data_IF_487173899941
#
_entry.id   IF_487173899941
#
_cell.length_a   1.000
_cell.length_b   1.000
_cell.length_c   1.000
_cell.angle_alpha   90.00
_cell.angle_beta   90.00
_cell.angle_gamma   90.00
#
_symmetry.space_group_name_H-M   'P 1'
#
loop_
_entity.id
_entity.type
_entity.pdbx_description
1 polymer ?
#
# COMPACT_ATOMS: atom_id res chain seq x y z
N UNK A 1 10.03 19.78 13.99
CA UNK A 1 8.41 20.05 14.46
C UNK A 1 7.60 18.97 13.36
N UNK A 2 7.23 17.76 13.78
CA UNK A 2 6.50 16.81 12.99
C UNK A 2 5.11 17.18 12.36
N UNK A 3 4.81 16.87 11.58
CA UNK A 3 3.16 17.38 10.75
C UNK A 3 2.85 16.27 10.80
N UNK A 4 1.48 16.61 12.16
CA UNK A 4 0.56 15.05 11.71
C UNK A 4 0.28 14.85 10.64
N UNK A 5 0.10 13.61 10.57
CA UNK A 5 -0.83 12.78 9.39
C UNK A 5 -1.97 12.08 10.10
N UNK A 6 -2.85 13.79 9.62
CA UNK A 6 -3.97 13.45 9.95
C UNK A 6 -5.84 13.13 9.55
N UNK A 7 -6.31 11.95 9.66
CA UNK A 7 -7.53 11.63 9.08
C UNK A 7 -7.39 10.66 7.62
N UNK A 8 -7.80 9.42 7.73
CA UNK A 8 -8.73 8.37 7.44
C UNK A 8 -9.97 8.28 8.26
N UNK A 9 -10.78 8.69 8.43
CA UNK A 9 -12.11 8.33 8.92
C UNK A 9 -13.19 7.60 7.94
N UNK A 10 -12.93 6.32 8.25
CA UNK A 10 -14.30 5.79 7.36
C UNK A 10 -15.53 5.40 8.58
N UNK A 11 -16.36 5.71 8.01
CA UNK A 11 -17.74 5.44 8.84
C UNK A 11 -18.36 4.24 8.17
N UNK A 12 -18.54 3.37 9.39
CA UNK A 12 -18.87 1.63 9.36
C UNK A 12 -20.68 1.74 9.70
N UNK A 13 -20.86 1.58 8.03
CA UNK A 13 -22.51 1.76 7.91
C UNK A 13 -22.70 -0.21 8.74
N UNK A 14 -23.56 -0.25 9.62
CA UNK A 14 -23.93 -1.54 10.47
C UNK A 14 -25.02 -2.46 9.03
N UNK A 15 -24.98 -3.17 8.53
CA UNK A 15 -26.13 -3.93 8.13
C UNK A 15 -26.43 -5.54 8.52
N UNK A 16 -27.58 -5.72 8.93
CA UNK A 16 -28.35 -6.51 9.77
C UNK A 16 -28.42 -7.82 8.42
N UNK A 17 -28.56 -8.76 9.13
CA UNK A 17 -28.54 -10.16 8.44
C UNK A 17 -29.55 -10.72 7.25
N UNK A 18 -29.46 -10.97 6.10
CA UNK A 18 -30.26 -11.55 5.24
C UNK A 18 -30.28 -12.82 4.91
N UNK A 19 -31.15 -13.68 4.64
CA UNK A 19 -31.19 -15.44 4.91
C UNK A 19 -30.97 -15.53 3.24
N UNK A 20 -30.06 -16.60 3.07
CA UNK A 20 -29.57 -17.09 1.89
C UNK A 20 -30.75 -17.61 0.59
N UNK A 21 -30.32 -17.53 -0.80
CA UNK A 21 -30.53 -18.57 -1.48
C UNK A 21 -29.69 -19.38 -1.83
N UNK A 22 -29.67 -20.59 -1.66
CA UNK A 22 -28.78 -21.48 -2.16
C UNK A 22 -28.53 -21.72 -3.31
N UNK A 23 -27.59 -21.67 -4.21
CA UNK A 23 -27.06 -21.79 -5.46
C UNK A 23 -26.18 -22.77 -5.42
N UNK A 24 -26.27 -24.10 -6.87
CA UNK A 24 -25.90 -25.21 -6.76
C UNK A 24 -24.07 -25.11 -6.49
N UNK A 25 -23.43 -25.71 -6.31
CA UNK A 25 -21.76 -26.02 -6.09
C UNK A 25 -21.25 -26.02 -7.45
N UNK A 26 -20.96 -25.04 -7.89
CA UNK A 26 -19.68 -25.33 -9.08
C UNK A 26 -18.59 -25.78 -8.63
N UNK A 27 -17.83 -27.05 -8.97
CA UNK A 27 -16.96 -27.24 -8.48
C UNK A 27 -15.23 -27.30 -8.98
N UNK A 28 -15.22 -25.34 -9.10
CA UNK A 28 -14.15 -25.42 -9.19
C UNK A 28 -12.85 -25.35 -8.11
N UNK A 29 -12.20 -26.78 -8.07
CA UNK A 29 -11.24 -27.29 -7.64
C UNK A 29 -10.16 -26.26 -8.19
N UNK A 30 -9.96 -25.29 -6.63
CA UNK A 30 -9.05 -24.21 -6.62
C UNK A 30 -7.69 -25.60 -6.17
N UNK A 31 -6.90 -25.90 -6.84
CA UNK A 31 -5.63 -26.76 -6.16
C UNK A 31 -4.71 -25.46 -5.41
N UNK A 32 -4.77 -25.43 -4.08
CA UNK A 32 -4.12 -24.57 -3.29
C UNK A 32 -2.72 -25.52 -3.42
N UNK A 33 -1.65 -24.58 -3.91
CA UNK A 33 -0.08 -25.15 -4.04
C UNK A 33 -0.32 -24.29 -2.38
N UNK A 34 0.33 -24.98 -1.74
CA UNK A 34 1.12 -24.39 -0.47
C UNK A 34 2.42 -24.38 -0.54
N UNK A 35 2.32 -23.12 -0.81
CA UNK A 35 3.49 -22.35 -1.16
C UNK A 35 3.41 -21.59 0.04
N UNK A 36 4.43 -21.82 0.96
CA UNK A 36 4.71 -21.18 2.39
C UNK A 36 4.53 -19.59 1.52
N UNK A 37 3.55 -18.54 2.02
CA UNK A 37 3.49 -16.96 1.40
C UNK A 37 4.58 -16.59 2.89
N UNK A 38 5.52 -16.24 2.59
CA UNK A 38 6.55 -15.24 3.29
C UNK A 38 6.47 -14.03 3.71
N UNK A 39 5.97 -13.47 4.48
CA UNK A 39 5.43 -12.12 5.05
C UNK A 39 6.36 -10.91 4.79
N UNK A 40 6.56 -9.93 3.99
CA UNK A 40 7.29 -9.41 3.39
C UNK A 40 7.09 -7.80 4.17
N UNK A 41 7.79 -7.26 5.09
CA UNK A 41 7.08 -6.21 5.59
C UNK A 41 7.05 -4.91 5.01
N UNK A 42 8.21 -4.98 3.68
CA UNK A 42 8.11 -3.90 2.24
C UNK A 42 8.12 -4.76 1.73
N UNK A 43 7.34 -4.09 0.20
CA UNK A 43 7.85 -4.43 -1.20
C UNK A 43 7.96 -3.42 -2.06
N UNK A 44 8.72 -3.08 -3.08
CA UNK A 44 9.06 -2.02 -4.24
C UNK A 44 7.82 -2.64 -5.42
N UNK A 45 7.06 -1.85 -5.39
CA UNK A 45 6.30 -2.24 -6.62
C UNK A 45 6.19 -1.46 -7.58
N UNK A 46 6.28 -1.13 -9.17
CA UNK A 46 6.49 -0.05 -9.76
C UNK A 46 6.95 0.87 -9.40
N UNK A 47 7.86 0.79 -8.20
CA UNK A 47 8.70 2.19 -7.76
C UNK A 47 7.53 3.12 -6.98
N UNK A 48 6.73 2.63 -6.24
CA UNK A 48 5.35 2.81 -5.32
C UNK A 48 6.40 1.61 -4.15
N UNK A 49 6.45 1.94 -2.59
CA UNK A 49 7.26 1.10 -1.74
C UNK A 49 5.39 0.66 -1.10
N UNK A 50 4.96 -1.08 -1.19
CA UNK A 50 4.14 -1.33 -0.47
C UNK A 50 4.14 -1.53 1.03
N UNK A 51 4.02 -1.51 1.72
CA UNK A 51 4.31 -2.03 3.46
C UNK A 51 3.25 -2.72 3.83
N UNK A 52 3.96 -3.81 4.43
CA UNK A 52 2.79 -4.61 5.12
C UNK A 52 1.61 -4.18 6.19
N UNK A 53 2.08 -3.13 6.66
CA UNK A 53 0.83 -2.18 7.63
C UNK A 53 0.32 -0.92 6.64
N UNK A 54 0.33 -1.10 5.06
CA UNK A 54 -0.35 -0.35 3.78
C UNK A 54 0.24 1.13 4.40
N UNK A 55 1.03 1.79 5.24
CA UNK A 55 1.26 3.07 5.31
C UNK A 55 2.27 3.57 4.10
N UNK A 56 1.99 4.62 3.78
CA UNK A 56 2.21 5.48 2.73
C UNK A 56 3.55 6.05 2.80
N UNK A 57 3.75 5.76 4.52
CA UNK A 57 4.50 7.16 5.08
C UNK A 57 6.46 6.69 4.67
N UNK A 58 6.60 5.37 4.47
CA UNK A 58 7.68 4.94 4.14
C UNK A 58 7.93 5.55 2.35
N UNK A 59 7.24 5.20 1.33
CA UNK A 59 6.81 5.50 -0.14
C UNK A 59 7.35 6.72 -0.05
N UNK A 60 6.32 7.97 0.85
CA UNK A 60 6.67 8.97 0.47
C UNK A 60 7.48 9.28 0.80
N UNK A 61 8.23 9.15 2.39
CA UNK A 61 9.86 9.85 2.74
C UNK A 61 10.35 9.36 1.70
N UNK A 62 10.28 8.29 1.24
CA UNK A 62 11.19 7.91 -0.16
C UNK A 62 11.62 9.02 -1.79
N UNK A 63 10.29 9.13 -1.74
CA UNK A 63 10.38 9.88 -2.85
C UNK A 63 10.34 11.59 -2.81
N UNK A 64 10.60 12.26 -1.37
CA UNK A 64 11.01 13.14 -0.87
C UNK A 64 12.53 13.13 -1.43
N UNK A 65 13.13 12.08 -0.34
CA UNK A 65 14.56 12.45 -0.46
C UNK A 65 15.15 12.30 -1.68
N UNK A 66 14.23 11.50 -2.58
CA UNK A 66 14.62 11.47 -4.27
C UNK A 66 14.63 12.81 -5.00
N UNK A 67 14.01 13.36 -4.64
CA UNK A 67 12.97 14.74 -4.94
C UNK A 67 14.24 15.76 -4.64
N UNK A 68 14.47 15.43 -3.34
CA UNK A 68 15.34 16.60 -2.85
C UNK A 68 16.76 16.19 -3.47
N UNK A 69 16.92 15.12 -3.57
CA UNK A 69 18.38 15.07 -4.21
C UNK A 69 18.78 15.54 -5.65
N UNK A 70 17.80 16.00 -6.40
CA UNK A 70 17.61 15.93 -7.82
C UNK A 70 17.61 17.39 -7.97
N UNK A 71 16.94 17.78 -6.71
CA UNK A 71 16.38 19.82 -6.91
C UNK A 71 18.23 20.24 -6.05
N UNK A 72 18.77 19.47 -5.51
CA UNK A 72 20.27 19.96 -4.84
C UNK A 72 20.96 19.92 -6.26
N UNK A 73 21.22 18.76 -7.16
CA UNK A 73 22.06 18.72 -8.04
C UNK A 73 21.41 19.61 -9.25
N UNK A 74 20.54 20.05 -9.44
CA UNK A 74 19.79 21.08 -10.31
C UNK A 74 20.46 21.93 -9.94
N UNK A 75 20.39 22.97 -8.54
CA UNK A 75 20.82 23.81 -8.30
C UNK A 75 22.44 24.72 -7.88
N UNK A 76 22.98 22.43 -7.97
CA UNK A 76 24.35 23.39 -8.42
C UNK A 76 24.75 23.57 -10.00
N UNK A 77 24.23 22.75 -10.35
CA UNK A 77 24.64 22.71 -12.37
C UNK A 77 24.00 24.10 -12.68
N UNK A 78 23.14 24.73 -12.17
CA UNK A 78 22.66 26.45 -12.41
C UNK A 78 24.10 26.95 -11.88
N UNK A 79 24.64 26.57 -10.91
CA UNK A 79 26.01 27.65 -10.65
C UNK A 79 26.88 27.93 -11.18
N UNK A 80 27.32 26.88 -12.34
CA UNK A 80 28.45 27.21 -13.27
C UNK A 80 27.72 27.93 -14.52
#
# INVERSE_FOLDING_TARGET
MAADCKFYTEARLRTEPGRSPTMPASDNKMVKEQKEVTAVESVRFLGTIIAQDLKWEHNICSVIKKAQKRMFFLRQLTRF
#
